data_IF_206343914179
#
_entry.id   IF_206343914179
#
_cell.length_a   1.000
_cell.length_b   1.000
_cell.length_c   1.000
_cell.angle_alpha   90.00
_cell.angle_beta   90.00
_cell.angle_gamma   90.00
#
_symmetry.space_group_name_H-M   'P 1'
#
loop_
_entity.id
_entity.type
_entity.pdbx_description
1 polymer ?
#
# COMPACT_ATOMS: atom_id res chain seq x y z
N UNK A 1 -15.73 -29.17 -4.83
CA UNK A 1 -14.43 -28.87 -4.69
C UNK A 1 -14.01 -27.77 -4.61
N UNK A 2 -14.51 -27.14 -5.97
CA UNK A 2 -13.79 -25.73 -5.83
C UNK A 2 -13.63 -24.46 -4.96
N UNK A 3 -15.10 -24.91 -4.46
CA UNK A 3 -15.76 -23.67 -3.26
C UNK A 3 -14.62 -23.92 -2.27
N UNK A 4 -14.13 -25.13 -1.69
CA UNK A 4 -13.12 -25.13 -0.38
C UNK A 4 -11.63 -24.34 -1.07
N UNK A 5 -11.16 -24.46 -2.23
CA UNK A 5 -10.32 -24.36 -3.05
C UNK A 5 -9.88 -22.34 -2.84
N UNK A 6 -11.60 -21.74 -3.05
CA UNK A 6 -11.39 -20.48 -3.06
C UNK A 6 -11.40 -19.64 -1.73
N UNK A 7 -12.08 -20.50 -0.83
CA UNK A 7 -11.90 -19.97 0.10
C UNK A 7 -10.52 -20.21 0.88
N UNK A 8 -9.69 -21.47 0.95
CA UNK A 8 -8.17 -21.39 1.22
C UNK A 8 -7.63 -20.26 0.61
N UNK A 9 -7.67 -19.91 -0.89
CA UNK A 9 -6.85 -18.99 -1.32
C UNK A 9 -7.14 -17.49 -0.44
N UNK A 10 -8.05 -17.20 -0.71
CA UNK A 10 -8.87 -16.30 -0.02
C UNK A 10 -8.08 -16.38 1.47
N UNK A 11 -8.11 -17.34 2.20
CA UNK A 11 -7.50 -17.05 3.85
C UNK A 11 -6.04 -16.92 3.72
N UNK A 12 -5.08 -18.10 2.64
CA UNK A 12 -3.63 -17.59 2.41
C UNK A 12 -3.63 -16.33 2.18
N UNK A 13 -4.48 -15.60 1.35
CA UNK A 13 -4.13 -14.10 1.01
C UNK A 13 -3.53 -13.04 2.06
N UNK A 14 -5.00 -12.93 2.94
CA UNK A 14 -4.94 -12.28 4.35
C UNK A 14 -4.27 -12.60 4.64
N UNK A 15 -3.37 -13.43 5.31
CA UNK A 15 -2.25 -13.93 5.99
C UNK A 15 -1.18 -13.56 5.94
N UNK A 16 -0.76 -13.91 4.24
CA UNK A 16 0.32 -13.12 3.55
C UNK A 16 0.28 -11.30 3.56
N UNK A 17 -0.98 -10.78 3.14
CA UNK A 17 -0.62 -9.13 3.44
C UNK A 17 -1.11 -8.92 4.88
N UNK A 18 -0.78 -9.41 5.90
CA UNK A 18 -0.76 -9.32 7.31
C UNK A 18 1.24 -9.61 7.61
N UNK A 19 1.61 -10.40 7.15
CA UNK A 19 2.98 -10.92 6.53
C UNK A 19 3.81 -9.98 6.32
N UNK A 20 3.41 -9.06 4.63
CA UNK A 20 3.73 -8.42 4.01
C UNK A 20 4.03 -7.06 4.86
N UNK A 21 3.09 -6.21 6.08
CA UNK A 21 2.97 -5.23 6.74
C UNK A 21 3.93 -5.52 8.02
N UNK A 22 3.93 -6.15 8.12
CA UNK A 22 4.76 -6.88 9.34
C UNK A 22 6.35 -6.53 9.43
N UNK A 23 6.38 -7.56 8.20
CA UNK A 23 7.94 -7.89 7.61
C UNK A 23 8.64 -7.16 6.99
N UNK A 24 7.95 -6.08 6.27
CA UNK A 24 8.91 -4.94 5.47
C UNK A 24 9.14 -3.79 6.31
N UNK A 25 9.97 -3.32 5.82
CA UNK A 25 10.88 -2.23 6.62
C UNK A 25 10.35 -0.77 6.31
N UNK A 26 9.21 -1.17 5.51
CA UNK A 26 8.52 0.19 4.95
C UNK A 26 7.28 0.47 5.61
N UNK A 27 7.08 -0.76 6.29
CA UNK A 27 5.54 -1.20 6.71
C UNK A 27 4.90 0.05 7.32
N UNK A 28 5.49 0.98 8.50
CA UNK A 28 5.30 2.13 9.05
C UNK A 28 4.60 2.82 8.10
N UNK A 29 4.94 3.01 6.70
CA UNK A 29 4.33 3.61 5.69
C UNK A 29 2.60 3.22 4.87
N UNK A 30 2.17 2.30 6.23
CA UNK A 30 0.73 1.78 5.96
C UNK A 30 -0.28 2.49 6.78
N UNK A 31 0.56 3.02 7.70
CA UNK A 31 -0.44 4.12 9.01
C UNK A 31 -1.90 4.38 8.25
N UNK A 32 -1.49 5.66 7.68
CA UNK A 32 -2.19 6.22 7.07
C UNK A 32 -2.84 5.69 5.99
N UNK A 33 -3.10 4.86 5.09
CA UNK A 33 -3.40 4.49 4.17
C UNK A 33 -5.16 4.22 4.31
N UNK A 34 -5.86 3.98 5.35
CA UNK A 34 -7.33 4.32 5.54
C UNK A 34 -7.26 5.81 4.97
N UNK A 35 -6.63 7.06 5.32
CA UNK A 35 -6.97 8.15 4.59
C UNK A 35 -7.39 8.07 2.95
N UNK A 36 -6.57 7.24 2.08
CA UNK A 36 -6.39 7.62 1.10
C UNK A 36 -8.06 6.54 0.31
N UNK A 37 -8.32 7.31 -0.54
CA UNK A 37 -9.95 6.63 -1.81
C UNK A 37 -9.07 5.49 -2.37
N UNK A 38 -9.73 4.44 -2.41
CA UNK A 38 -9.47 3.96 -3.51
C UNK A 38 -10.60 2.40 -3.81
N UNK A 39 -10.49 2.64 -4.90
CA UNK A 39 -11.53 2.11 -6.11
C UNK A 39 -11.40 0.81 -6.71
N UNK A 40 -10.47 0.70 -6.79
CA UNK A 40 -9.44 -1.46 -7.13
C UNK A 40 -9.21 -0.46 -8.02
N UNK A 41 -8.99 0.60 -9.25
CA UNK A 41 -8.34 1.03 -10.11
C UNK A 41 -6.78 1.11 -10.09
N UNK A 42 -6.62 1.65 -11.50
CA UNK A 42 -5.36 2.59 -11.38
C UNK A 42 -4.77 4.18 -10.25
N UNK A 43 -6.04 4.69 -10.00
CA UNK A 43 -6.24 5.92 -9.82
C UNK A 43 -6.24 5.62 -8.11
N UNK A 44 -5.69 6.64 -7.46
CA UNK A 44 -6.05 6.90 -6.06
C UNK A 44 -6.32 8.23 -5.77
N UNK A 45 -7.33 8.73 -4.42
CA UNK A 45 -7.52 9.66 -3.92
C UNK A 45 -6.77 10.28 -2.65
N UNK A 46 -5.64 11.36 -2.76
CA UNK A 46 -5.27 11.88 -1.36
C UNK A 46 -5.72 12.95 -1.44
N UNK A 47 -6.60 12.79 0.34
CA UNK A 47 -7.18 14.37 0.44
C UNK A 47 -5.84 15.44 0.70
N UNK A 48 -6.18 16.72 0.44
CA UNK A 48 -5.52 17.76 0.72
C UNK A 48 -5.87 18.83 1.21
N UNK A 49 -5.66 19.17 2.12
CA UNK A 49 -6.51 20.41 3.17
C UNK A 49 -5.28 21.41 2.98
N UNK A 50 -5.83 22.57 2.81
CA UNK A 50 -4.95 23.79 2.38
C UNK A 50 -5.92 24.62 3.52
N UNK A 51 -4.86 25.98 4.88
CA UNK A 51 -5.62 26.78 5.47
C UNK A 51 -4.62 27.75 5.11
N UNK A 52 -5.04 29.28 5.48
CA UNK A 52 -4.20 30.23 5.86
C UNK A 52 -3.96 30.14 7.10
N UNK A 53 -2.21 30.38 7.35
CA UNK A 53 -1.76 30.84 8.61
C UNK A 53 -2.25 31.93 9.06
N UNK A 54 -1.54 31.99 10.46
CA UNK A 54 -1.94 32.53 11.41
C UNK A 54 -1.81 34.23 10.82
N UNK A 55 -2.61 35.15 11.80
CA UNK A 55 -2.75 36.31 11.13
C UNK A 55 -2.78 37.43 12.25
N UNK A 56 -2.29 38.72 11.94
CA UNK A 56 -2.11 39.79 12.99
C UNK A 56 -3.68 40.04 13.79
N UNK A 57 -3.57 39.98 14.78
CA UNK A 57 -5.10 40.13 15.91
C UNK A 57 -5.16 41.66 16.18
N UNK A 58 -6.22 41.64 15.73
CA UNK A 58 -6.53 43.68 16.48
C UNK A 58 -7.59 43.80 16.83
N UNK A 59 -7.24 44.30 18.52
CA UNK A 59 -8.47 44.60 19.65
C UNK A 59 -9.65 45.31 19.40
N UNK A 60 -9.59 45.91 17.89
CA UNK A 60 -10.66 46.70 17.75
C UNK A 60 -11.27 46.01 16.61
N UNK A 61 -10.91 45.51 15.31
CA UNK A 61 -11.47 44.58 14.02
C UNK A 61 -11.81 43.06 14.63
N UNK A 62 -10.77 42.49 16.17
CA UNK A 62 -11.02 41.08 15.95
C UNK A 62 -9.92 40.38 15.24
N UNK A 63 -10.60 39.52 14.71
CA UNK A 63 -9.59 38.25 13.71
C UNK A 63 -9.67 38.52 12.80
N UNK A 64 -8.85 37.88 11.69
CA UNK A 64 -9.09 38.25 10.64
C UNK A 64 -9.29 37.19 9.98
N UNK A 65 -10.78 36.97 9.00
CA UNK A 65 -11.19 35.88 8.33
C UNK A 65 -10.20 35.09 7.75
N UNK A 66 -10.08 33.63 8.17
CA UNK A 66 -9.17 32.96 7.21
C UNK A 66 -9.87 32.01 6.39
N UNK A 67 -9.34 31.75 5.30
CA UNK A 67 -9.73 30.23 4.30
C UNK A 67 -9.38 28.81 4.54
N UNK A 68 -10.30 28.22 4.28
CA UNK A 68 -9.71 26.57 4.62
C UNK A 68 -10.72 26.52 2.75
N UNK A 69 -9.41 25.16 2.76
CA UNK A 69 -10.25 24.82 0.89
C UNK A 69 -9.40 23.36 1.18
N UNK A 70 -10.66 22.58 1.17
CA UNK A 70 -10.34 20.84 1.04
C UNK A 70 -10.81 20.12 -0.15
N UNK A 71 -10.11 19.85 -0.59
CA UNK A 71 -10.17 18.83 -2.34
C UNK A 71 -9.39 17.57 -2.00
N UNK A 72 -9.53 16.52 -3.22
CA UNK A 72 -8.67 15.44 -3.49
C UNK A 72 -7.58 15.76 -4.71
N UNK A 73 -6.15 14.96 -4.39
CA UNK A 73 -5.85 14.76 -5.35
C UNK A 73 -5.82 13.41 -5.69
N UNK A 74 -5.75 13.52 -7.01
CA UNK A 74 -5.97 12.33 -8.08
C UNK A 74 -4.51 11.84 -8.57
N UNK A 75 -4.07 10.76 -7.64
CA UNK A 75 -2.47 10.38 -8.11
C UNK A 75 -2.83 8.90 -8.94
N UNK A 76 -1.85 8.59 -10.12
CA UNK A 76 -2.30 7.43 -10.76
C UNK A 76 -1.08 6.76 -10.26
N UNK A 77 -1.16 5.03 -9.82
CA UNK A 77 -0.55 4.09 -9.64
C UNK A 77 0.20 3.16 -11.02
N UNK A 78 1.40 3.38 -11.07
CA UNK A 78 2.21 3.10 -12.13
C UNK A 78 3.05 1.64 -12.35
N UNK A 79 2.67 1.17 -11.40
CA UNK A 79 3.71 -0.69 -11.26
C UNK A 79 2.10 -1.53 -10.56
N UNK A 80 2.10 -2.41 -11.53
CA UNK A 80 1.09 -3.35 -11.43
C UNK A 80 2.12 -4.77 -11.88
N UNK A 81 2.51 -5.24 -10.73
CA UNK A 81 3.80 -6.56 -11.10
C UNK A 81 2.96 -7.59 -10.30
N UNK A 82 2.59 -8.67 -10.68
CA UNK A 82 2.08 -10.19 -10.47
C UNK A 82 3.14 -11.15 -11.21
N UNK A 83 3.21 -12.38 -10.33
CA UNK A 83 3.61 -13.63 -11.18
C UNK A 83 2.19 -15.10 -10.38
N UNK A 84 1.89 -15.89 -11.79
CA UNK A 84 1.46 -16.71 -11.45
C UNK A 84 2.36 -18.09 -11.20
N UNK A 85 2.13 -18.68 -10.40
CA UNK A 85 2.44 -20.22 -10.10
C UNK A 85 1.65 -21.15 -10.07
N UNK A 86 2.25 -22.61 -10.67
CA UNK A 86 1.56 -23.27 -11.30
C UNK A 86 1.73 -24.72 -10.48
N UNK A 87 1.33 -25.43 -9.99
CA UNK A 87 1.77 -26.96 -9.31
C UNK A 87 1.23 -27.98 -9.79
N UNK A 88 1.37 -28.70 -9.58
CA UNK A 88 1.15 -30.58 -10.06
C UNK A 88 0.59 -30.99 -9.11
N UNK A 89 -0.82 -31.25 -9.17
CA UNK A 89 -1.41 -31.83 -8.50
C UNK A 89 -1.32 -33.57 -7.97
N UNK A 90 -0.74 -34.20 -9.57
CA UNK A 90 0.10 -35.55 -9.05
C UNK A 90 1.11 -35.70 -8.08
N UNK A 91 1.78 -34.42 -8.26
CA UNK A 91 3.19 -34.73 -7.57
C UNK A 91 2.74 -34.18 -6.00
N UNK A 92 2.22 -33.61 -5.43
CA UNK A 92 1.30 -33.35 -4.08
C UNK A 92 0.49 -34.02 -3.30
N UNK A 93 0.42 -34.12 -2.69
CA UNK A 93 -1.12 -35.15 -1.98
C UNK A 93 -2.01 -34.60 -1.73
N UNK A 94 -3.37 -34.39 -1.86
CA UNK A 94 -4.51 -33.38 -1.96
C UNK A 94 -4.31 -32.58 -0.20
N UNK A 95 -4.22 -33.29 0.84
CA UNK A 95 -3.84 -32.79 2.24
C UNK A 95 -2.69 -32.00 2.03
N UNK A 96 -1.64 -31.98 1.37
CA UNK A 96 -0.22 -31.30 1.65
C UNK A 96 -0.61 -29.94 0.79
N UNK A 97 -1.48 -30.11 -0.50
CA UNK A 97 -1.24 -29.25 -1.67
C UNK A 97 -1.35 -27.53 -0.90
N UNK A 98 -2.16 -27.19 0.13
CA UNK A 98 -2.62 -25.72 0.56
C UNK A 98 -1.33 -25.67 1.41
N UNK A 99 -1.11 -26.19 1.89
CA UNK A 99 0.56 -26.30 3.21
C UNK A 99 1.75 -26.06 1.97
N UNK A 100 1.47 -26.53 0.99
CA UNK A 100 2.49 -26.82 0.10
C UNK A 100 2.30 -25.04 -0.53
N UNK A 101 1.39 -24.95 -0.93
CA UNK A 101 1.03 -23.74 -1.90
C UNK A 101 1.32 -22.69 -1.31
N UNK A 102 0.47 -22.57 -0.09
CA UNK A 102 1.09 -21.35 1.16
C UNK A 102 3.31 -21.13 1.77
N UNK A 103 3.62 -22.19 1.69
CA UNK A 103 4.72 -22.17 1.91
C UNK A 103 5.84 -21.12 0.96
N UNK A 104 5.29 -21.83 -0.47
CA UNK A 104 5.50 -21.40 -1.83
C UNK A 104 5.80 -20.07 -1.41
N UNK A 105 4.19 -19.72 -1.67
CA UNK A 105 3.83 -18.59 -1.47
C UNK A 105 4.41 -17.23 -0.63
N UNK A 106 4.47 -18.02 0.76
CA UNK A 106 4.97 -17.28 1.65
C UNK A 106 6.57 -17.03 1.38
N UNK A 107 6.97 -17.72 0.91
CA UNK A 107 8.92 -17.58 0.57
C UNK A 107 8.98 -16.83 -0.90
N UNK A 108 7.63 -16.87 -1.61
CA UNK A 108 7.74 -15.89 -2.52
C UNK A 108 7.59 -14.64 -2.28
N UNK A 109 6.93 -14.32 -0.90
CA UNK A 109 6.58 -12.99 -0.63
C UNK A 109 7.66 -12.33 0.14
N UNK A 110 8.32 -13.39 0.79
CA UNK A 110 9.76 -13.06 1.96
C UNK A 110 10.75 -12.19 0.89
N UNK A 111 11.13 -13.10 -0.14
CA UNK A 111 12.89 -13.28 -0.92
C UNK A 111 11.68 -12.42 -1.87
N UNK A 112 10.79 -12.00 -2.75
CA UNK A 112 10.58 -11.50 -3.58
C UNK A 112 9.55 -10.00 -3.83
N UNK A 113 8.67 -10.33 -3.31
CA UNK A 113 7.52 -9.26 -3.20
C UNK A 113 7.89 -7.73 -2.15
N UNK A 114 8.43 -8.71 -1.00
CA UNK A 114 8.23 -7.48 0.27
C UNK A 114 9.59 -7.08 -0.18
N UNK A 115 10.86 -7.23 -0.38
CA UNK A 115 12.16 -6.51 -0.89
C UNK A 115 11.89 -5.38 -2.05
N UNK A 116 11.18 -5.76 -3.03
CA UNK A 116 10.68 -4.93 -4.28
C UNK A 116 10.04 -4.17 -3.46
N UNK A 117 8.64 -4.21 -3.10
CA UNK A 117 7.97 -3.00 -2.34
C UNK A 117 8.99 -2.25 -1.44
N UNK A 118 9.87 -2.90 -0.82
CA UNK A 118 10.69 -2.31 0.11
C UNK A 118 11.51 -0.76 -1.08
N UNK A 119 12.16 -1.54 -2.17
CA UNK A 119 12.54 -0.99 -2.56
C UNK A 119 12.05 0.06 -3.86
N UNK A 120 11.28 0.19 -4.23
CA UNK A 120 10.15 1.18 -4.52
C UNK A 120 9.66 2.00 -4.20
N UNK A 121 9.00 1.66 -2.84
CA UNK A 121 9.11 2.87 -2.02
C UNK A 121 10.01 3.75 -1.33
N UNK A 122 11.35 3.35 -1.56
CA UNK A 122 12.70 4.31 -0.55
C UNK A 122 13.19 4.93 -1.98
N UNK A 123 13.03 4.25 -2.91
CA UNK A 123 13.59 5.07 -4.19
C UNK A 123 12.85 6.02 -4.63
N UNK A 124 11.56 5.74 -4.74
CA UNK A 124 10.73 6.68 -4.82
C UNK A 124 10.60 8.10 -3.97
N UNK A 125 11.07 7.84 -2.42
CA UNK A 125 11.50 8.88 -1.40
C UNK A 125 13.15 9.38 -2.19
N UNK A 126 13.78 8.70 -2.30
CA UNK A 126 14.99 9.42 -2.82
C UNK A 126 14.95 10.16 -3.87
N UNK A 127 13.81 9.61 -4.64
CA UNK A 127 13.75 10.66 -6.15
C UNK A 127 13.46 11.80 -5.46
N UNK A 128 12.42 12.14 -4.89
CA UNK A 128 12.02 13.02 -4.10
C UNK A 128 13.22 13.65 -3.48
N UNK A 129 13.78 13.45 -2.49
CA UNK A 129 15.10 14.20 -2.48
C UNK A 129 15.68 14.92 -2.93
N UNK A 130 15.90 14.11 -4.29
CA UNK A 130 17.05 14.65 -5.10
C UNK A 130 16.35 15.63 -6.05
N UNK A 131 14.80 15.95 -5.96
CA UNK A 131 14.40 16.99 -6.49
C UNK A 131 13.95 18.32 -5.54
N UNK A 132 13.65 18.27 -4.89
CA UNK A 132 13.86 18.80 -3.60
C UNK A 132 14.97 19.64 -2.77
N UNK A 133 15.97 18.83 -2.86
CA UNK A 133 17.40 19.32 -2.12
C UNK A 133 17.73 20.66 -3.08
N UNK A 134 18.23 21.60 -2.59
CA UNK A 134 18.92 22.94 -3.51
C UNK A 134 20.33 22.34 -3.24
N UNK A 135 20.76 22.31 -4.77
CA UNK A 135 21.35 22.00 -5.23
C UNK A 135 22.79 23.45 -5.53
#
# INVERSE_FOLDING_TARGET
>A
MSVNTIQTAAVIQSELDKAAVEQATSGWMEVNSNLVKYNGGSEVKIPELSMDGLADYDRQNGFVAGGVNFKYQTKTMTQDRGRSFSFDENAVDETNFALTAATVMGEFQRTKVIPEIDAYRYSTIAACLLYTSPS
#
